data_IF_132405287845
#
_entry.id   IF_132405287845
#
_cell.length_a   1.000
_cell.length_b   1.000
_cell.length_c   1.000
_cell.angle_alpha   90.00
_cell.angle_beta   90.00
_cell.angle_gamma   90.00
#
_symmetry.space_group_name_H-M   'P 1'
#
loop_
_entity.id
_entity.type
_entity.pdbx_description
1 polymer ?
#
# COMPACT_ATOMS: atom_id res chain seq x y z
N UNK A 1 8.73 -1.67 6.11
CA UNK A 1 9.36 -0.99 6.02
C UNK A 1 8.43 0.29 4.96
N UNK A 2 7.02 0.58 5.07
CA UNK A 2 6.74 1.74 4.45
C UNK A 2 5.12 2.25 5.48
N UNK A 3 4.97 3.15 4.77
CA UNK A 3 3.62 3.46 4.83
C UNK A 3 2.67 4.02 3.77
N UNK A 4 1.31 3.18 4.00
CA UNK A 4 0.42 3.36 2.40
C UNK A 4 -0.97 4.00 3.32
N UNK A 5 -1.53 5.09 2.94
CA UNK A 5 -2.89 5.77 3.52
C UNK A 5 -3.72 5.79 2.68
N UNK A 6 -4.59 5.48 2.47
CA UNK A 6 -5.85 5.33 2.08
C UNK A 6 -7.23 6.58 2.71
N UNK A 7 -7.19 7.47 2.30
CA UNK A 7 -8.04 8.74 3.06
C UNK A 7 -9.45 8.63 2.50
N UNK A 8 -10.11 7.79 1.32
CA UNK A 8 -11.53 7.41 0.76
C UNK A 8 -11.33 8.35 -0.61
N UNK A 9 -10.13 9.29 -1.20
CA UNK A 9 -10.06 9.54 -2.12
C UNK A 9 -8.95 9.43 -3.08
N UNK A 10 -7.66 9.73 -2.35
CA UNK A 10 -6.53 9.81 -2.55
C UNK A 10 -5.56 8.57 -1.44
N UNK A 11 -4.73 7.85 -2.47
CA UNK A 11 -3.53 6.61 -2.14
C UNK A 11 -2.26 7.98 -1.66
N UNK A 12 -1.83 7.95 -0.69
CA UNK A 12 -0.35 8.22 -0.53
C UNK A 12 0.46 6.96 0.02
N UNK A 13 1.95 7.21 -0.58
CA UNK A 13 2.78 6.05 0.04
C UNK A 13 4.07 6.94 0.00
N UNK A 14 4.65 6.67 1.11
CA UNK A 14 6.54 6.91 0.97
C UNK A 14 7.07 6.26 -0.09
N UNK A 15 8.12 6.60 0.05
CA UNK A 15 9.79 6.18 -1.16
C UNK A 15 10.72 5.60 -1.02
N UNK A 16 10.61 5.55 0.53
CA UNK A 16 11.77 4.53 1.05
C UNK A 16 11.40 3.20 0.71
N UNK A 17 12.67 2.33 0.28
CA UNK A 17 13.47 1.42 0.90
C UNK A 17 14.34 0.91 1.47
N UNK A 18 14.45 -0.03 2.38
CA UNK A 18 15.96 -0.60 2.75
C UNK A 18 16.21 -1.61 2.30
N UNK A 19 17.89 -1.58 1.97
CA UNK A 19 18.79 -2.23 2.09
C UNK A 19 19.86 -2.61 2.93
N UNK A 20 19.33 -3.11 4.20
CA UNK A 20 20.60 -3.05 4.97
C UNK A 20 20.55 -1.35 5.70
N UNK A 21 21.19 -0.59 5.87
CA UNK A 21 21.62 0.64 6.11
C UNK A 21 21.67 1.73 5.39
N UNK A 22 21.32 0.84 4.15
CA UNK A 22 20.74 1.82 2.77
C UNK A 22 19.17 2.24 2.44
N UNK A 23 19.23 3.69 2.31
CA UNK A 23 17.78 3.87 1.76
C UNK A 23 17.95 3.74 0.12
N UNK A 24 17.09 3.22 -0.35
CA UNK A 24 16.72 3.38 -1.94
C UNK A 24 15.15 4.34 -2.08
N UNK A 25 15.24 4.83 -2.97
CA UNK A 25 14.00 5.85 -3.72
C UNK A 25 13.14 4.61 -4.37
N UNK A 26 11.80 3.93 -4.44
CA UNK A 26 11.37 3.38 -4.89
C UNK A 26 9.41 3.94 -5.55
N UNK A 27 9.48 3.84 -6.33
CA UNK A 27 7.77 3.81 -6.10
C UNK A 27 6.72 2.20 -5.66
N UNK A 28 5.96 2.82 -5.13
CA UNK A 28 4.86 1.57 -4.07
C UNK A 28 3.91 1.43 -4.48
N UNK A 29 3.58 2.07 -5.80
CA UNK A 29 2.08 1.83 -6.21
C UNK A 29 1.92 1.72 -7.74
N UNK A 30 1.22 1.17 -8.37
CA UNK A 30 1.15 1.45 -9.81
C UNK A 30 -0.22 1.22 -10.23
N UNK A 31 -0.56 1.99 -11.41
CA UNK A 31 -1.38 2.10 -12.03
C UNK A 31 -1.86 0.50 -13.06
N UNK A 32 -3.34 -0.17 -13.16
CA UNK A 32 -3.26 -1.05 -14.15
C UNK A 32 -5.00 -0.99 -14.42
N UNK A 33 -5.49 -0.44 -15.41
CA UNK A 33 -6.65 -0.70 -15.96
C UNK A 33 -8.10 0.02 -15.15
N UNK A 34 -7.60 0.97 -14.15
CA UNK A 34 -8.43 2.34 -13.79
C UNK A 34 -7.88 1.92 -12.20
N UNK A 35 -7.19 0.54 -11.43
CA UNK A 35 -7.14 0.23 -10.32
C UNK A 35 -5.91 1.01 -10.37
N UNK A 36 -5.70 0.78 -8.52
CA UNK A 36 -4.36 1.14 -8.02
C UNK A 36 -4.09 0.49 -7.92
N UNK A 37 -2.81 -0.17 -7.60
CA UNK A 37 -2.43 -1.30 -6.75
C UNK A 37 -1.21 -1.27 -6.17
N UNK A 38 -0.83 -1.79 -4.62
CA UNK A 38 0.07 -1.48 -3.79
C UNK A 38 0.00 -2.51 -3.00
N UNK A 39 1.15 -2.45 -2.26
CA UNK A 39 1.46 -3.22 -1.17
C UNK A 39 2.32 -3.10 0.31
N UNK A 40 2.36 -3.62 1.17
CA UNK A 40 3.83 -3.70 1.96
C UNK A 40 4.00 -5.11 2.81
N UNK A 41 4.80 -5.28 2.48
CA UNK A 41 5.51 -6.42 3.27
C UNK A 41 6.57 -7.52 2.24
N UNK A 42 6.74 -8.38 1.73
CA UNK A 42 7.57 -9.06 1.18
C UNK A 42 7.42 -8.37 -0.53
N UNK A 43 8.63 -7.95 -0.75
CA UNK A 43 8.23 -7.30 -2.24
C UNK A 43 8.36 -8.25 -3.25
N UNK A 44 8.75 -9.49 -3.34
CA UNK A 44 8.43 -10.61 -3.94
C UNK A 44 7.40 -10.54 -3.90
N UNK A 45 6.28 -10.87 -3.00
CA UNK A 45 5.17 -11.60 -2.88
C UNK A 45 4.36 -10.59 -3.44
N UNK A 46 4.43 -8.99 -3.58
CA UNK A 46 3.88 -8.13 -3.58
C UNK A 46 3.40 -8.34 -5.62
N UNK A 47 4.90 -8.33 -6.01
CA UNK A 47 5.04 -8.88 -7.35
C UNK A 47 4.16 -10.09 -7.78
N UNK A 48 4.11 -11.08 -6.88
CA UNK A 48 3.68 -12.19 -7.28
C UNK A 48 2.21 -12.08 -7.36
N UNK A 49 2.15 -11.12 -6.72
CA UNK A 49 -0.06 -10.44 -6.36
C UNK A 49 -0.23 -10.15 -7.68
N UNK A 50 0.49 -9.07 -8.12
CA UNK A 50 0.52 -7.78 -8.80
C UNK A 50 -0.03 -8.52 -9.99
N UNK A 51 0.97 -9.38 -10.66
CA UNK A 51 0.79 -10.64 -11.56
C UNK A 51 -0.50 -11.52 -11.65
N UNK A 52 -0.62 -11.72 -10.72
CA UNK A 52 -1.98 -12.82 -10.49
C UNK A 52 -2.84 -12.09 -10.66
N UNK A 53 -3.07 -10.50 -10.26
CA UNK A 53 -4.06 -9.58 -10.61
C UNK A 53 -4.25 -9.24 -11.92
N UNK A 54 -3.10 -9.33 -12.55
CA UNK A 54 -3.47 -8.32 -13.80
C UNK A 54 -4.05 -9.69 -14.84
N UNK A 55 -3.52 -11.41 -14.43
CA UNK A 55 -3.80 -12.24 -15.03
C UNK A 55 -5.49 -12.68 -14.71
N UNK A 56 -6.03 -12.17 -14.01
CA UNK A 56 -7.58 -12.33 -13.31
C UNK A 56 -7.43 -13.36 -12.08
N UNK A 57 -7.97 -12.34 -11.44
CA UNK A 57 -8.47 -13.07 -10.26
C UNK A 57 -8.95 -14.64 -10.17
N UNK A 58 -9.75 -14.82 -11.28
CA UNK A 58 -10.06 -16.25 -11.30
C UNK A 58 -8.91 -17.14 -11.93
N UNK A 59 -7.31 -16.95 -12.38
CA UNK A 59 -6.30 -17.63 -12.38
C UNK A 59 -6.14 -18.23 -10.99
N UNK A 60 -5.52 -19.31 -10.60
CA UNK A 60 -4.73 -19.98 -9.75
C UNK A 60 -4.07 -18.65 -8.93
N UNK A 61 -4.59 -18.94 -7.51
CA UNK A 61 -4.25 -18.08 -6.62
C UNK A 61 -2.45 -18.63 -6.41
N UNK A 62 -1.46 -17.62 -6.68
CA UNK A 62 -0.03 -17.58 -5.79
C UNK A 62 -0.11 -18.43 -4.65
N UNK A 63 0.75 -19.44 -4.50
CA UNK A 63 0.75 -20.44 -3.55
C UNK A 63 2.08 -20.08 -2.91
N UNK A 64 2.89 -20.23 -1.55
CA UNK A 64 3.75 -20.02 -1.25
C UNK A 64 3.78 -19.02 0.48
N UNK A 65 2.44 -18.70 0.80
CA UNK A 65 3.01 -17.89 1.72
C UNK A 65 3.25 -18.52 3.19
N UNK A 66 4.27 -17.62 3.33
CA UNK A 66 4.74 -17.95 4.82
C UNK A 66 5.47 -16.73 5.70
N UNK A 67 5.68 -16.77 6.63
CA UNK A 67 6.35 -15.66 7.69
C UNK A 67 7.17 -14.84 6.88
N UNK A 68 8.02 -15.58 6.45
CA UNK A 68 9.10 -14.35 5.47
C UNK A 68 8.00 -13.89 4.13
N UNK A 69 7.57 -14.38 3.53
CA UNK A 69 7.03 -14.52 2.46
C UNK A 69 5.76 -13.69 2.28
N UNK A 70 5.47 -12.84 3.12
CA UNK A 70 4.15 -12.47 3.71
C UNK A 70 3.93 -11.00 2.92
N UNK A 71 2.75 -10.65 2.30
CA UNK A 71 2.38 -9.33 2.02
C UNK A 71 0.93 -9.03 2.15
N UNK A 72 0.14 -7.79 2.72
CA UNK A 72 -0.62 -7.11 2.24
C UNK A 72 -1.08 -6.54 0.93
N UNK A 73 -1.71 -7.24 -0.26
CA UNK A 73 -1.43 -6.79 -1.21
C UNK A 73 -2.98 -5.84 -1.37
N UNK A 74 -3.28 -4.75 -2.25
CA UNK A 74 -3.61 -3.48 -1.77
C UNK A 74 -4.55 -3.41 -3.33
N UNK A 75 -5.69 -3.40 -3.60
CA UNK A 75 -6.32 -3.25 -4.72
C UNK A 75 -7.31 -1.76 -4.66
N UNK A 76 -6.75 -0.72 -5.37
CA UNK A 76 -8.00 0.27 -5.09
C UNK A 76 -8.87 0.74 -6.20
N UNK A 77 -10.25 0.52 -6.41
CA UNK A 77 -10.80 0.54 -7.93
C UNK A 77 -12.03 1.90 -7.46
N UNK A 78 -13.09 1.35 -8.42
CA UNK A 78 -14.24 2.25 -8.08
C UNK A 78 -14.88 1.89 -6.76
N UNK A 79 -15.36 0.67 -6.61
CA UNK A 79 -15.84 0.54 -5.33
C UNK A 79 -14.79 0.40 -3.87
N UNK A 80 -13.27 1.31 -4.24
CA UNK A 80 -12.82 1.92 -3.02
C UNK A 80 -11.33 0.62 -2.62
N UNK A 81 -11.30 0.61 -1.25
CA UNK A 81 -10.08 -0.49 -1.23
C UNK A 81 -9.90 -1.57 -0.58
N UNK A 82 -9.63 -2.36 -1.17
CA UNK A 82 -9.98 -4.31 -0.81
C UNK A 82 -8.68 -4.47 -0.70
N UNK A 83 -8.00 -5.04 0.34
CA UNK A 83 -6.91 -5.82 0.66
C UNK A 83 -7.12 -7.73 0.52
N UNK A 84 -5.87 -7.82 -0.14
CA UNK A 84 -5.46 -9.22 -0.28
C UNK A 84 -4.89 -9.78 0.85
N UNK A 85 -4.81 -10.75 1.62
CA UNK A 85 -3.80 -11.79 2.64
C UNK A 85 -3.21 -12.96 1.98
N UNK A 86 -3.72 -13.69 2.63
CA UNK A 86 -3.16 -15.28 2.04
C UNK A 86 -4.24 -15.97 1.45
N UNK A 87 -5.32 -15.46 0.95
CA UNK A 87 -6.61 -15.80 0.08
C UNK A 87 -6.86 -15.26 -0.92
N UNK A 88 -7.41 -15.62 -2.10
CA UNK A 88 -8.24 -15.04 -3.06
C UNK A 88 -9.31 -13.93 -2.68
N UNK A 89 -9.61 -14.10 -1.44
CA UNK A 89 -10.89 -13.72 -0.98
C UNK A 89 -10.48 -12.43 -0.50
N UNK A 90 -10.79 -11.27 -0.70
CA UNK A 90 -10.50 -9.76 -0.01
C UNK A 90 -10.83 -9.39 0.92
N UNK A 91 -10.48 -8.60 2.45
CA UNK A 91 -10.75 -7.75 2.58
C UNK A 91 -11.43 -6.79 2.38
N UNK A 92 -12.71 -5.90 2.26
CA UNK A 92 -12.72 -4.46 1.72
C UNK A 92 -12.90 -3.63 3.25
N UNK A 93 -12.17 -2.53 2.74
CA UNK A 93 -12.33 -1.47 3.55
C UNK A 93 -13.57 -0.43 2.59
N UNK A 94 -13.38 -0.23 1.58
CA UNK A 94 -14.55 0.60 0.78
C UNK A 94 -13.38 1.70 0.75
N UNK A 95 -14.04 2.86 1.12
CA UNK A 95 -14.16 4.32 1.24
C UNK A 95 -13.35 4.82 2.61
N UNK A 96 -13.17 3.91 3.27
CA UNK A 96 -12.84 4.40 4.72
C UNK A 96 -11.46 4.32 4.63
N UNK A 97 -10.98 5.31 5.53
CA UNK A 97 -9.91 5.96 5.80
C UNK A 97 -8.78 4.53 6.65
N UNK A 98 -7.87 4.80 5.98
CA UNK A 98 -6.86 3.54 6.31
C UNK A 98 -5.42 3.33 5.91
N UNK A 99 -4.62 2.85 6.90
CA UNK A 99 -3.44 3.35 6.62
C UNK A 99 -2.27 1.53 6.50
N UNK A 100 -1.62 1.30 6.19
CA UNK A 100 -1.08 -0.22 6.20
C UNK A 100 0.74 0.33 6.38
N UNK A 101 1.34 -0.68 7.22
CA UNK A 101 2.74 -0.49 6.94
C UNK A 101 3.58 -0.53 8.34
N UNK A 102 4.62 -0.01 8.28
CA UNK A 102 5.57 0.11 9.45
C UNK A 102 4.94 1.67 10.22
N UNK A 103 4.83 2.27 9.74
CA UNK A 103 4.47 3.93 9.84
C UNK A 103 2.82 3.62 9.69
N UNK A 104 2.46 2.85 10.00
CA UNK A 104 0.74 2.88 10.20
C UNK A 104 -0.05 3.37 11.40
N UNK A 105 1.03 3.83 12.46
CA UNK A 105 0.61 3.97 13.27
C UNK A 105 1.10 5.74 13.63
N UNK A 106 1.46 6.41 13.18
CA UNK A 106 1.47 7.59 13.06
C UNK A 106 0.31 7.89 11.99
N UNK A 107 0.55 7.34 10.86
CA UNK A 107 -0.82 7.83 9.59
C UNK A 107 -2.01 7.55 10.45
N UNK A 108 -2.36 6.63 11.33
CA UNK A 108 -3.84 6.26 11.83
C UNK A 108 -3.97 7.73 12.98
N UNK A 109 -2.87 7.80 13.50
CA UNK A 109 -3.11 9.40 14.31
C UNK A 109 -2.74 10.65 13.26
N UNK A 110 -2.60 10.70 12.27
CA UNK A 110 -2.40 12.02 11.56
C UNK A 110 -4.16 12.13 11.11
N UNK A 111 -4.29 10.67 10.59
CA UNK A 111 -5.93 10.49 10.06
C UNK A 111 -7.00 11.16 10.89
N UNK A 112 -6.80 10.50 12.30
CA UNK A 112 -7.82 10.66 13.33
C UNK A 112 -8.01 12.41 13.72
N UNK A 113 -6.56 13.45 13.44
CA UNK A 113 -6.27 14.34 13.42
C UNK A 113 -6.97 15.43 12.42
N UNK A 114 -7.55 14.44 10.89
CA UNK A 114 -8.08 15.10 10.38
C UNK A 114 -7.15 15.50 9.22
N UNK A 115 -5.73 14.57 9.16
CA UNK A 115 -4.90 14.65 7.79
C UNK A 115 -5.71 14.15 6.79
N UNK A 116 -5.23 14.35 5.49
CA UNK A 116 -5.42 13.64 4.84
C UNK A 116 -4.26 12.72 4.10
N UNK A 117 -4.61 11.95 3.02
CA UNK A 117 -3.41 10.54 2.96
C UNK A 117 -2.11 11.31 2.75
N UNK A 118 -1.62 12.42 1.87
CA UNK A 118 -0.66 13.00 1.73
C UNK A 118 0.18 13.06 2.78
N UNK A 119 -0.89 14.11 3.77
CA UNK A 119 0.01 14.69 5.12
C UNK A 119 0.27 13.73 6.45
N UNK A 120 -0.84 12.09 6.31
CA UNK A 120 -0.25 11.46 6.92
C UNK A 120 0.85 10.68 6.76
N UNK A 121 1.43 10.57 5.37
CA UNK A 121 2.61 9.77 4.68
C UNK A 121 3.46 10.61 5.21
N UNK A 122 3.81 12.11 5.41
CA UNK A 122 4.63 13.39 5.56
C UNK A 122 4.72 12.78 6.78
N UNK A 123 3.29 12.77 7.93
CA UNK A 123 4.21 12.76 9.42
C UNK A 123 4.72 11.70 10.28
N UNK A 124 4.23 10.44 9.00
CA UNK A 124 5.18 8.89 9.45
C UNK A 124 6.65 9.44 8.86
N UNK A 125 6.79 9.62 7.59
CA UNK A 125 8.25 9.95 7.02
C UNK A 125 8.88 10.99 8.26
N UNK A 126 8.50 11.68 8.87
CA UNK A 126 8.73 12.72 9.51
C UNK A 126 9.75 11.79 10.70
N UNK A 127 9.05 10.98 11.37
CA UNK A 127 8.74 10.47 12.97
C UNK A 127 9.41 9.17 12.97
N UNK A 128 9.24 7.99 11.68
CA UNK A 128 9.84 6.90 11.04
C UNK A 128 11.03 6.38 10.41
N UNK A 129 11.67 5.72 11.06
CA UNK A 129 13.21 5.71 10.32
C UNK A 129 12.85 4.93 9.21
N UNK A 130 11.44 3.90 9.37
CA UNK A 130 11.41 3.36 8.14
C UNK A 130 10.71 3.96 6.82
N UNK A 131 10.32 4.98 7.32
CA UNK A 131 9.87 5.96 5.71
C UNK A 131 10.59 6.82 5.38
N UNK A 132 10.25 7.50 4.30
CA UNK A 132 11.09 8.48 3.96
C UNK A 132 10.72 8.67 2.84
N UNK A 133 11.83 9.45 1.91
CA UNK A 133 11.72 10.14 0.51
C UNK A 133 11.09 10.54 -0.06
N UNK A 134 10.05 11.12 0.69
CA UNK A 134 8.92 12.04 -0.10
C UNK A 134 7.49 10.90 -0.20
N UNK A 135 6.57 11.97 -0.73
CA UNK A 135 5.27 10.84 -1.12
C UNK A 135 4.76 10.79 -1.97
N UNK A 136 4.47 10.01 -3.06
CA UNK A 136 3.75 9.43 -4.18
C UNK A 136 2.39 9.52 -3.91
N UNK A 137 1.26 10.36 -4.76
CA UNK A 137 0.24 10.72 -4.31
C UNK A 137 -0.48 10.21 -5.52
N UNK A 138 -1.49 9.26 -5.35
CA UNK A 138 -2.30 8.62 -6.42
C UNK A 138 -3.91 8.83 -6.21
N UNK A 139 -4.55 9.51 -7.17
CA UNK A 139 -6.21 9.60 -7.23
C UNK A 139 -6.55 9.02 -7.82
N UNK A 140 -7.99 8.23 -7.35
CA UNK A 140 -8.59 7.04 -7.90
C UNK A 140 -9.23 7.70 -9.41
N UNK A 141 -9.58 9.11 -9.54
CA UNK A 141 -10.22 9.45 -10.77
C UNK A 141 -9.35 9.96 -11.48
N UNK A 142 -8.05 9.56 -11.66
CA UNK A 142 -7.07 9.95 -12.31
C UNK A 142 -6.54 11.51 -11.83
N UNK A 143 -5.93 12.20 -12.77
CA UNK A 143 -5.54 13.57 -12.15
C UNK A 143 -4.58 13.86 -13.89
#
# INVERSE_FOLDING_TARGET
MSVIVWDGKTLATDRAALSGSIHHRVSKAWRHEGAILTGTGSVKRIHEMVEWYKKGVDTPFPEGQNTSNWCHFIVIDEHGLKRYEQSPTPIEHGFNACAFGSGQDLAYGALAMGADAERAVEIANLYSRNCGHGVDVFHLKGE
#
